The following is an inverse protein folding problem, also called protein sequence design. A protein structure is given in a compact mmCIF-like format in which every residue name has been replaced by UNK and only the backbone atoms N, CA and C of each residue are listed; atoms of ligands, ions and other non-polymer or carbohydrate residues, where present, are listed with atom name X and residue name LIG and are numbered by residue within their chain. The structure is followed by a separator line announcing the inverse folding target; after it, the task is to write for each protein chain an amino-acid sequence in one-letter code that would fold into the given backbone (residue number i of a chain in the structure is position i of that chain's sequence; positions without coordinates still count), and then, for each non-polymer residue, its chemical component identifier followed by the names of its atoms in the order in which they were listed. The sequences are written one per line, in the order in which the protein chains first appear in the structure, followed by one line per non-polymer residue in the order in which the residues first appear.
data_IF_071797145006
#
_entry.id   IF_071797145006
#
_cell.length_a   1.000
_cell.length_b   1.000
_cell.length_c   1.000
_cell.angle_alpha   90.00
_cell.angle_beta   90.00
_cell.angle_gamma   90.00
#
_symmetry.space_group_name_H-M   'P 1'
#
loop_
_entity.id
_entity.type
_entity.pdbx_description
1 polymer ?
#
# COMPACT_ATOMS: atom_id res chain seq x y z
N UNK A 1 21.25 -15.15 29.98
CA UNK A 1 20.94 -13.92 29.42
C UNK A 1 20.12 -14.97 28.22
N UNK A 2 19.01 -14.86 28.14
CA UNK A 2 19.05 -15.27 26.79
C UNK A 2 19.48 -15.59 25.27
N UNK A 3 19.94 -16.93 25.10
CA UNK A 3 21.17 -16.62 23.70
C UNK A 3 19.80 -16.33 22.32
N UNK A 4 20.48 -15.15 22.09
CA UNK A 4 19.45 -14.55 20.39
C UNK A 4 19.62 -15.32 19.59
N UNK A 5 18.31 -15.49 18.76
CA UNK A 5 18.20 -16.23 17.31
C UNK A 5 19.35 -15.52 16.52
N UNK A 6 20.35 -16.46 15.85
CA UNK A 6 20.85 -15.36 14.95
C UNK A 6 19.90 -15.55 13.54
N UNK A 7 19.95 -14.23 12.81
CA UNK A 7 19.64 -14.08 11.90
C UNK A 7 20.37 -13.56 10.53
N UNK A 8 20.54 -14.41 9.55
CA UNK A 8 21.84 -13.92 8.66
C UNK A 8 21.19 -12.73 7.23
N UNK A 9 19.98 -12.50 7.54
CA UNK A 9 19.77 -11.96 6.57
C UNK A 9 19.52 -10.21 7.09
N UNK A 10 19.61 -9.30 6.47
CA UNK A 10 19.56 -7.96 7.34
C UNK A 10 18.52 -7.61 6.97
N UNK A 11 17.80 -7.46 8.20
CA UNK A 11 16.28 -6.23 8.20
C UNK A 11 16.77 -4.77 8.10
N UNK A 12 15.41 -4.45 6.75
CA UNK A 12 15.61 -2.94 6.95
C UNK A 12 14.39 -2.37 7.30
N UNK A 13 15.01 -0.86 7.97
CA UNK A 13 14.08 -0.36 9.35
C UNK A 13 13.82 0.87 8.37
N UNK A 14 12.89 1.25 7.76
CA UNK A 14 12.18 2.40 8.03
C UNK A 14 11.74 3.53 8.45
N UNK A 15 12.59 4.19 8.98
CA UNK A 15 11.78 4.94 10.29
C UNK A 15 11.16 6.09 10.09
N UNK A 16 10.08 6.47 11.23
CA UNK A 16 9.37 7.36 11.19
C UNK A 16 9.25 8.55 11.28
N UNK A 17 7.92 9.11 11.63
CA UNK A 17 7.99 10.67 12.35
C UNK A 17 7.45 10.58 13.68
N UNK A 18 7.82 11.66 14.68
CA UNK A 18 7.57 12.18 15.16
C UNK A 18 7.34 10.90 16.62
N UNK A 19 6.08 11.16 17.50
CA UNK A 19 5.37 10.11 18.51
C UNK A 19 6.19 8.74 18.21
N UNK A 20 5.72 8.32 16.80
CA UNK A 20 5.60 6.79 15.85
C UNK A 20 7.27 6.56 16.06
N UNK A 21 8.00 7.21 16.16
CA UNK A 21 9.77 6.89 16.40
C UNK A 21 9.91 6.55 17.58
N UNK A 22 9.47 7.15 18.59
CA UNK A 22 9.46 6.88 19.88
C UNK A 22 9.19 5.43 20.47
N UNK A 23 7.76 5.59 19.99
CA UNK A 23 7.57 4.06 20.12
C UNK A 23 8.06 2.51 19.00
N UNK A 24 8.76 3.11 18.13
CA UNK A 24 9.51 2.19 16.67
C UNK A 24 10.34 1.83 17.81
N UNK A 25 11.62 2.72 18.30
CA UNK A 25 12.65 2.59 19.03
C UNK A 25 12.45 1.49 20.16
N UNK A 26 11.51 1.80 20.82
CA UNK A 26 11.35 0.65 21.91
C UNK A 26 11.04 -0.43 21.56
N UNK A 27 10.34 -0.85 20.45
CA UNK A 27 10.47 -1.83 19.62
C UNK A 27 11.72 -2.53 19.10
N UNK A 28 12.40 -1.69 18.59
CA UNK A 28 13.38 -2.11 18.18
C UNK A 28 14.52 -2.49 19.52
N UNK A 29 14.58 -1.61 20.60
CA UNK A 29 15.20 -2.21 21.74
C UNK A 29 14.54 -3.23 22.29
N UNK A 30 13.60 -3.49 22.54
CA UNK A 30 12.78 -4.49 23.41
C UNK A 30 12.40 -5.85 22.80
N UNK A 31 12.37 -5.68 21.61
CA UNK A 31 12.02 -6.96 20.87
C UNK A 31 12.96 -7.61 20.09
N UNK A 32 13.14 -6.38 19.09
CA UNK A 32 14.16 -7.38 17.78
C UNK A 32 15.47 -7.35 18.45
N UNK A 33 16.26 -6.47 18.99
CA UNK A 33 17.26 -6.39 19.51
C UNK A 33 18.23 -7.33 20.72
N UNK A 34 16.75 -6.99 21.47
CA UNK A 34 16.57 -8.25 22.77
C UNK A 34 16.95 -9.66 22.45
N UNK A 35 16.07 -10.26 21.22
CA UNK A 35 16.00 -11.75 20.87
C UNK A 35 16.49 -11.80 19.79
N UNK A 36 16.89 -10.96 19.16
CA UNK A 36 17.40 -11.44 17.78
C UNK A 36 18.67 -10.96 17.28
N UNK A 37 20.08 -11.50 16.88
CA UNK A 37 21.19 -10.87 16.22
C UNK A 37 20.89 -11.17 15.16
N UNK A 38 20.52 -9.91 14.32
CA UNK A 38 20.06 -9.77 13.41
C UNK A 38 20.50 -8.47 12.53
N UNK A 39 21.82 -7.84 11.73
CA UNK A 39 21.95 -6.68 10.70
C UNK A 39 20.56 -6.12 10.65
N UNK A 40 21.20 -4.60 10.52
CA UNK A 40 19.81 -3.57 10.58
C UNK A 40 20.30 -2.87 9.54
N UNK A 41 19.67 -2.55 8.45
CA UNK A 41 19.98 -1.68 7.16
C UNK A 41 18.53 -0.54 8.05
N UNK A 42 19.24 0.64 8.53
CA UNK A 42 18.54 1.92 8.58
C UNK A 42 17.99 2.99 7.47
N UNK A 43 17.21 3.19 7.48
CA UNK A 43 17.10 4.27 6.56
C UNK A 43 15.73 5.26 7.62
N UNK A 44 16.41 6.63 7.22
CA UNK A 44 14.97 7.41 7.92
C UNK A 44 14.60 7.82 6.57
N UNK A 45 13.27 7.67 6.60
CA UNK A 45 11.98 7.98 5.93
C UNK A 45 10.93 8.64 6.81
N UNK A 46 11.62 10.03 7.49
CA UNK A 46 10.88 10.96 8.04
C UNK A 46 10.14 11.89 7.01
N UNK A 47 9.27 12.96 7.40
CA UNK A 47 9.27 13.95 6.51
C UNK A 47 9.95 14.64 6.14
N UNK A 48 10.74 15.49 6.95
CA UNK A 48 11.87 16.26 6.85
C UNK A 48 13.39 15.75 5.91
N UNK A 49 13.32 13.91 6.45
CA UNK A 49 14.55 13.56 5.05
C UNK A 49 14.04 13.50 3.95
N UNK A 50 12.70 13.15 3.57
CA UNK A 50 11.80 12.96 2.49
C UNK A 50 12.14 14.16 1.59
N UNK A 51 12.01 15.66 2.03
CA UNK A 51 11.89 16.90 1.67
C UNK A 51 13.45 17.02 1.28
N UNK A 52 14.64 16.81 2.28
CA UNK A 52 16.36 17.29 2.18
C UNK A 52 16.88 16.51 1.08
N UNK A 53 16.02 15.18 0.85
CA UNK A 53 16.62 14.14 0.06
C UNK A 53 15.75 14.75 -1.43
N UNK A 54 14.67 15.33 -1.75
CA UNK A 54 13.91 15.54 -2.34
C UNK A 54 12.94 14.19 -3.61
N UNK A 55 12.86 13.36 -1.98
CA UNK A 55 12.22 11.57 -2.12
C UNK A 55 12.93 10.81 -2.66
N UNK A 56 14.60 10.94 -2.99
CA UNK A 56 15.46 10.31 -2.97
C UNK A 56 15.25 8.93 -2.22
N UNK A 57 15.47 9.70 -0.69
CA UNK A 57 15.11 7.81 -0.25
C UNK A 57 14.15 7.18 -0.12
N UNK A 58 13.14 7.84 -0.70
CA UNK A 58 11.94 6.80 -0.63
C UNK A 58 12.46 5.43 -2.06
N UNK A 59 12.65 6.43 -2.99
CA UNK A 59 13.38 5.56 -4.10
C UNK A 59 15.05 4.21 -3.47
N UNK A 60 15.18 5.16 -2.28
CA UNK A 60 16.43 4.02 -1.75
C UNK A 60 15.53 2.84 -0.94
N UNK A 61 14.63 3.20 0.11
CA UNK A 61 13.90 2.25 0.59
C UNK A 61 13.44 1.38 -0.20
N UNK A 62 12.91 1.44 -1.50
CA UNK A 62 12.44 0.79 -2.36
C UNK A 62 13.26 -0.53 -3.05
N UNK A 63 14.88 0.10 -3.25
CA UNK A 63 16.14 -0.34 -3.76
C UNK A 63 16.45 -1.90 -2.57
N UNK A 64 16.29 -1.05 -1.05
CA UNK A 64 16.59 -1.62 -0.21
C UNK A 64 15.64 -2.74 0.22
N UNK A 65 14.12 -2.89 0.34
CA UNK A 65 13.45 -3.80 0.20
C UNK A 65 13.83 -4.71 -0.71
N UNK A 66 13.77 -4.38 -1.74
CA UNK A 66 13.97 -5.43 -3.08
C UNK A 66 15.55 -6.44 -2.65
N UNK A 67 16.15 -5.38 -2.36
CA UNK A 67 17.95 -6.56 -2.29
C UNK A 67 17.37 -7.26 -1.12
N UNK A 68 16.97 -6.93 0.31
CA UNK A 68 17.36 -8.17 1.51
C UNK A 68 15.65 -8.77 1.49
N UNK A 69 15.03 -8.39 1.05
CA UNK A 69 13.64 -9.29 0.49
C UNK A 69 12.73 -8.69 1.82
N UNK A 70 12.95 -8.30 2.84
CA UNK A 70 12.37 -8.58 4.39
C UNK A 70 12.99 -6.80 5.20
N UNK A 71 11.44 -6.24 5.67
CA UNK A 71 11.21 -4.79 6.31
C UNK A 71 10.79 -4.60 6.96
N UNK A 72 10.35 -4.01 8.19
CA UNK A 72 9.82 -2.97 8.53
C UNK A 72 9.42 -1.56 8.39
N UNK A 73 8.45 -1.19 8.55
CA UNK A 73 8.18 0.15 8.28
C UNK A 73 7.21 0.73 9.57
N UNK A 74 7.92 1.98 10.11
CA UNK A 74 7.07 2.96 11.06
C UNK A 74 6.15 3.51 10.24
N UNK A 75 5.53 3.87 11.15
CA UNK A 75 4.14 5.19 10.47
C UNK A 75 5.20 6.15 10.39
N UNK A 76 4.87 7.19 9.26
CA UNK A 76 5.45 7.83 8.32
C UNK A 76 3.88 8.73 8.46
N UNK A 77 4.43 10.09 8.60
CA UNK A 77 3.78 11.37 8.30
C UNK A 77 2.91 11.86 6.68
N UNK A 78 2.19 11.97 6.10
CA UNK A 78 2.04 12.29 5.02
C UNK A 78 1.33 14.15 5.55
N UNK A 79 2.71 14.72 4.66
CA UNK A 79 2.78 16.53 5.10
C UNK A 79 1.42 16.91 4.79
N UNK A 80 0.97 17.44 5.91
CA UNK A 80 -0.19 18.22 4.83
C UNK A 80 0.40 19.82 4.92
N UNK A 81 -0.68 20.89 4.53
CA UNK A 81 0.12 22.22 3.72
C UNK A 81 0.92 22.97 4.82
N UNK A 82 0.38 23.29 6.35
CA UNK A 82 0.80 24.18 7.05
C UNK A 82 2.24 23.55 8.15
N UNK A 83 2.26 21.73 7.61
CA UNK A 83 3.23 21.37 7.97
C UNK A 83 4.50 21.54 6.52
N UNK A 84 4.58 21.66 5.42
CA UNK A 84 5.22 21.56 4.65
C UNK A 84 5.63 23.53 4.58
N UNK A 85 4.33 24.21 4.90
CA UNK A 85 5.37 25.46 4.90
C UNK A 85 6.19 25.56 6.26
N UNK A 86 6.15 24.82 7.20
CA UNK A 86 7.09 24.92 8.37
C UNK A 86 8.16 24.32 7.90
N UNK A 87 8.13 23.19 7.25
CA UNK A 87 9.73 22.68 6.78
C UNK A 87 10.03 23.49 5.77
N UNK A 88 9.53 23.98 4.74
CA UNK A 88 10.31 24.98 4.37
C UNK A 88 10.67 26.55 4.88
N UNK A 89 9.83 26.96 6.01
CA UNK A 89 10.78 27.89 6.53
C UNK A 89 11.39 27.38 6.97
N UNK A 90 11.94 26.16 7.73
CA UNK A 90 13.32 25.45 8.38
C UNK A 90 14.40 25.71 7.29
N UNK A 91 14.14 25.39 6.15
CA UNK A 91 15.01 24.49 5.09
C UNK A 91 14.63 25.71 4.51
N UNK A 92 15.14 26.86 4.10
CA UNK A 92 14.50 28.16 3.15
C UNK A 92 15.43 27.88 1.90
N UNK A 93 16.25 27.65 1.84
CA UNK A 93 16.87 26.99 0.61
C UNK A 93 16.39 26.34 -0.40
N UNK A 94 15.05 25.08 0.18
CA UNK A 94 14.78 24.67 -0.70
C UNK A 94 13.66 25.26 -1.59
N UNK A 95 12.82 25.01 -2.20
CA UNK A 95 11.88 25.70 -3.29
C UNK A 95 10.43 24.41 -3.49
N UNK A 96 9.88 25.10 -2.82
CA UNK A 96 8.79 24.10 -3.51
C UNK A 96 8.33 23.69 -4.61
N UNK A 97 8.55 24.65 -5.54
CA UNK A 97 8.95 24.16 -6.61
C UNK A 97 9.89 23.17 -7.59
N UNK A 98 10.57 23.01 -7.09
CA UNK A 98 11.35 22.34 -7.17
C UNK A 98 11.33 20.97 -6.62
N UNK A 99 10.25 20.72 -6.02
CA UNK A 99 10.45 19.30 -5.35
C UNK A 99 9.82 18.38 -6.19
N UNK A 100 10.32 16.93 -5.91
CA UNK A 100 9.89 15.77 -6.79
C UNK A 100 8.39 15.41 -5.45
N UNK A 101 7.35 14.74 -6.24
CA UNK A 101 6.17 14.31 -5.67
C UNK A 101 6.54 13.21 -4.35
N UNK A 102 7.16 12.74 -4.32
CA UNK A 102 7.89 11.79 -3.29
C UNK A 102 8.35 12.70 -1.92
N UNK A 103 9.14 13.49 -2.37
CA UNK A 103 9.40 14.59 -1.00
C UNK A 103 8.12 14.73 -0.69
N UNK A 104 7.00 15.27 -0.94
CA UNK A 104 5.63 15.32 -0.28
C UNK A 104 4.74 15.07 -0.31
N UNK A 105 4.63 13.52 -0.86
CA UNK A 105 3.45 12.86 -0.42
C UNK A 105 3.69 11.55 -0.09
N UNK A 106 2.61 10.78 0.62
CA UNK A 106 2.46 9.67 1.76
C UNK A 106 3.37 8.75 0.70
N UNK A 107 4.64 7.85 1.60
CA UNK A 107 6.05 7.05 0.82
C UNK A 107 5.04 5.89 0.90
N UNK A 108 3.75 5.83 1.63
CA UNK A 108 3.50 4.28 1.62
C UNK A 108 3.02 4.23 0.10
N UNK A 109 1.89 4.33 -0.64
CA UNK A 109 1.49 4.29 -2.02
C UNK A 109 2.91 3.94 -3.36
N UNK A 110 4.26 4.82 -2.61
CA UNK A 110 5.52 4.75 -4.00
C UNK A 110 6.23 3.61 -3.34
N UNK A 111 6.33 3.09 -1.71
CA UNK A 111 6.64 2.01 -1.44
C UNK A 111 6.26 0.70 -2.11
N UNK A 112 4.70 0.60 -1.35
CA UNK A 112 4.08 -0.63 -2.24
C UNK A 112 4.00 -0.61 -4.46
N UNK A 113 3.93 0.06 -4.59
CA UNK A 113 4.10 -0.03 -5.90
C UNK A 113 5.63 -0.27 -5.91
N UNK A 114 6.35 0.53 -5.71
CA UNK A 114 8.13 -0.31 -5.79
C UNK A 114 8.30 -1.39 -5.64
N UNK A 115 7.69 -1.92 -4.79
CA UNK A 115 8.50 -3.25 -4.24
C UNK A 115 7.43 -4.61 -4.70
N UNK A 116 6.25 -3.96 -5.55
CA UNK A 116 5.28 -5.15 -5.53
C UNK A 116 4.13 -6.11 -4.72
N UNK A 117 3.48 -6.63 -4.99
CA UNK A 117 2.70 -7.66 -4.64
C UNK A 117 1.62 -7.28 -3.73
N UNK A 118 0.81 -7.98 -2.53
CA UNK A 118 -0.47 -7.50 -2.24
C UNK A 118 -0.49 -7.26 -0.75
N UNK A 119 -1.76 -6.65 -0.53
CA UNK A 119 -1.30 -5.99 0.46
C UNK A 119 -2.23 -6.87 1.81
N UNK A 120 -2.13 -7.41 2.44
CA UNK A 120 -2.49 -8.45 3.70
C UNK A 120 -3.37 -7.63 5.09
N UNK A 121 -4.18 -7.33 5.14
CA UNK A 121 -4.51 -6.93 6.66
C UNK A 121 -4.74 -8.22 7.50
N UNK A 122 -4.84 -8.25 8.78
CA UNK A 122 -5.25 -9.21 9.65
C UNK A 122 -5.75 -8.39 10.85
N UNK A 123 -6.20 -9.46 11.58
CA UNK A 123 -6.90 -8.96 12.52
C UNK A 123 -5.91 -9.04 14.03
N UNK A 124 -5.81 -8.24 14.77
CA UNK A 124 -5.21 -8.18 16.22
C UNK A 124 -5.83 -8.61 17.11
N UNK A 125 -5.42 -10.00 17.72
CA UNK A 125 -6.66 -10.06 18.90
C UNK A 125 -5.45 -9.90 20.15
N UNK A 126 -5.95 -9.39 21.34
CA UNK A 126 -5.75 -9.00 22.32
C UNK A 126 -6.04 -9.90 23.35
N UNK A 127 -5.01 -10.80 24.00
CA UNK A 127 -5.47 -11.99 24.86
C UNK A 127 -5.80 -11.24 26.52
N UNK A 128 -5.28 -10.13 26.75
CA UNK A 128 -5.55 -9.28 27.76
C UNK A 128 -6.71 -8.61 28.00
N UNK A 129 -7.03 -7.60 26.64
CA UNK A 129 -7.95 -6.86 26.61
C UNK A 129 -9.14 -7.27 25.85
N UNK A 130 -10.17 -7.09 26.51
CA UNK A 130 -11.54 -7.13 25.87
C UNK A 130 -12.21 -6.43 25.63
N UNK A 131 -11.69 -6.28 24.03
CA UNK A 131 -12.33 -5.48 23.26
C UNK A 131 -13.98 -5.48 22.87
N UNK A 132 -14.74 -5.23 23.21
CA UNK A 132 -16.27 -5.53 22.76
C UNK A 132 -16.83 -4.64 21.96
N UNK A 133 -17.09 -5.16 21.29
CA UNK A 133 -18.03 -4.25 19.88
C UNK A 133 -19.25 -4.54 19.71
N UNK A 134 -20.39 -3.87 20.16
CA UNK A 134 -21.60 -3.76 20.24
C UNK A 134 -22.05 -4.88 18.66
N UNK A 135 -23.09 -5.88 18.88
CA UNK A 135 -23.18 -7.14 18.22
C UNK A 135 -22.59 -8.18 17.44
N UNK A 136 -20.86 -7.67 18.29
CA UNK A 136 -20.11 -8.88 18.13
C UNK A 136 -19.58 -9.98 19.11
N UNK A 137 -20.45 -9.69 20.68
CA UNK A 137 -20.46 -10.20 21.47
C UNK A 137 -20.60 -11.53 21.28
N UNK A 138 -19.44 -13.10 21.84
CA UNK A 138 -19.82 -14.18 21.37
C UNK A 138 -20.08 -14.93 19.76
N UNK A 139 -19.40 -13.78 19.05
CA UNK A 139 -19.21 -14.15 17.83
C UNK A 139 -17.59 -14.08 17.58
N UNK A 140 -17.08 -15.35 16.92
CA UNK A 140 -16.01 -15.95 16.55
C UNK A 140 -15.27 -15.26 15.04
N UNK A 141 -15.76 -14.27 14.94
CA UNK A 141 -15.38 -13.74 13.85
C UNK A 141 -13.90 -12.96 13.09
N UNK A 142 -13.19 -13.59 12.53
CA UNK A 142 -11.72 -13.51 12.25
C UNK A 142 -11.58 -13.18 10.51
N UNK A 143 -11.54 -11.58 10.20
CA UNK A 143 -11.85 -11.87 8.67
C UNK A 143 -9.99 -10.82 8.18
N UNK A 144 -9.47 -11.65 7.52
CA UNK A 144 -8.44 -11.14 6.40
C UNK A 144 -8.63 -10.64 5.44
N UNK A 145 -8.01 -9.17 4.89
CA UNK A 145 -8.18 -8.84 4.08
C UNK A 145 -6.98 -8.88 3.05
N UNK A 146 -7.55 -8.84 1.66
CA UNK A 146 -6.76 -8.86 1.12
C UNK A 146 -6.58 -7.71 -0.50
N UNK A 147 -5.98 -6.62 -0.57
CA UNK A 147 -6.41 -5.55 -1.40
C UNK A 147 -5.04 -5.34 -2.76
N UNK A 148 -5.72 -5.54 -3.68
CA UNK A 148 -4.55 -5.96 -5.20
C UNK A 148 -3.80 -4.43 -5.58
N UNK A 149 -4.08 -3.57 -4.13
CA UNK A 149 -3.19 -2.28 -4.47
C UNK A 149 -3.89 -1.20 -5.67
N UNK A 150 -4.13 -1.21 -6.39
CA UNK A 150 -5.05 -0.92 -7.86
C UNK A 150 -5.45 0.94 -7.07
N UNK A 151 -5.97 1.06 -5.98
CA UNK A 151 -6.55 2.26 -5.88
C UNK A 151 -5.04 3.24 -5.66
N UNK A 152 -4.09 2.77 -5.17
CA UNK A 152 -2.84 2.93 -4.56
C UNK A 152 -2.25 3.07 -5.63
N UNK A 153 -2.48 2.88 -7.08
CA UNK A 153 -1.49 3.19 -8.45
C UNK A 153 -2.53 4.12 -9.20
N UNK A 154 -3.10 4.31 -8.47
CA UNK A 154 -4.30 6.02 -9.10
C UNK A 154 -3.31 7.40 -8.81
N UNK A 155 -3.75 8.11 -10.09
CA UNK A 155 -3.17 9.83 -9.92
C UNK A 155 -3.93 10.21 -9.77
N UNK A 156 -4.11 11.43 -8.67
CA UNK A 156 -4.69 12.26 -8.06
C UNK A 156 -4.53 13.55 -7.85
N UNK A 157 -5.02 14.51 -8.30
CA UNK A 157 -5.09 15.91 -7.81
C UNK A 157 -6.26 17.06 -8.12
N UNK A 158 -6.26 18.14 -7.74
CA UNK A 158 -7.13 19.31 -7.67
C UNK A 158 -6.82 20.04 -8.94
N UNK A 159 -7.88 20.35 -9.70
CA UNK A 159 -7.79 21.11 -11.18
C UNK A 159 -7.11 22.43 -10.73
N UNK A 160 -6.08 23.01 -11.53
CA UNK A 160 -5.17 24.08 -10.78
C UNK A 160 -5.97 25.09 -12.01
N UNK A 161 -6.70 25.05 -12.62
CA UNK A 161 -7.64 26.21 -13.70
C UNK A 161 -9.24 25.35 -13.87
N UNK A 162 -9.79 26.14 -14.47
CA UNK A 162 -11.62 25.85 -14.94
C UNK A 162 -11.00 26.22 -16.54
N UNK A 163 -12.25 24.77 -16.65
CA UNK A 163 -11.72 24.40 -18.15
C UNK A 163 -11.98 23.02 -18.29
N UNK A 164 -11.61 22.57 -19.65
CA UNK A 164 -12.05 20.92 -19.95
C UNK A 164 -10.66 20.03 -19.40
N UNK A 165 -11.33 19.21 -19.17
CA UNK A 165 -9.98 18.34 -18.99
C UNK A 165 -10.67 17.01 -20.05
N UNK A 166 -9.61 16.20 -20.43
CA UNK A 166 -9.71 15.74 -21.59
C UNK A 166 -8.91 14.14 -20.94
N UNK A 167 -9.72 12.77 -21.24
CA UNK A 167 -9.01 11.89 -21.03
C UNK A 167 -8.73 10.90 -22.31
N UNK A 168 -6.98 11.29 -23.00
CA UNK A 168 -6.57 10.74 -24.56
C UNK A 168 -6.23 9.41 -24.32
N UNK A 169 -6.51 8.30 -24.95
CA UNK A 169 -5.57 7.10 -24.94
C UNK A 169 -4.83 7.26 -26.25
N UNK A 170 -3.49 7.47 -26.13
CA UNK A 170 -2.16 6.73 -27.17
C UNK A 170 -1.72 5.58 -27.40
N UNK A 171 -2.17 5.28 -28.40
CA UNK A 171 -1.74 3.59 -28.42
C UNK A 171 0.12 3.78 -29.38
N UNK A 172 0.27 2.71 -28.82
CA UNK A 172 2.37 2.50 -29.35
C UNK A 172 2.22 3.06 -30.93
N UNK A 173 1.01 2.75 -31.54
CA UNK A 173 1.09 2.83 -33.47
C UNK A 173 -0.11 3.76 -34.34
N UNK A 174 -0.66 5.20 -33.14
CA UNK A 174 -2.00 5.29 -33.53
C UNK A 174 -1.72 7.09 -33.31
N UNK A 175 -3.06 7.45 -33.90
CA UNK A 175 -3.21 8.88 -33.61
C UNK A 175 -4.23 9.11 -32.09
N UNK A 176 -4.02 10.22 -31.31
CA UNK A 176 -4.67 10.33 -29.64
C UNK A 176 -5.75 9.85 -30.05
N UNK A 177 -6.72 9.20 -29.46
CA UNK A 177 -8.20 9.11 -29.49
C UNK A 177 -8.71 9.33 -27.92
N UNK A 178 -9.56 10.36 -27.77
CA UNK A 178 -10.42 10.94 -26.67
C UNK A 178 -11.33 9.76 -26.10
N UNK A 179 -11.22 9.89 -25.16
CA UNK A 179 -11.90 8.81 -24.33
C UNK A 179 -13.16 8.83 -23.39
N UNK A 180 -12.47 10.59 -23.18
CA UNK A 180 -14.11 10.92 -22.49
C UNK A 180 -13.58 12.72 -21.99
N UNK A 181 -14.61 13.41 -21.90
CA UNK A 181 -13.84 14.88 -21.45
C UNK A 181 -15.20 15.01 -20.67
N UNK A 182 -14.76 16.22 -19.60
CA UNK A 182 -15.60 16.89 -18.46
C UNK A 182 -15.17 18.44 -18.53
N UNK A 183 -15.99 19.37 -18.45
CA UNK A 183 -16.05 20.58 -17.48
C UNK A 183 -15.57 20.48 -16.50
N UNK A 184 -14.65 20.91 -15.78
CA UNK A 184 -14.19 21.28 -14.45
C UNK A 184 -13.74 22.29 -14.09
N UNK A 185 -13.71 22.80 -12.67
CA UNK A 185 -13.50 23.96 -12.17
C UNK A 185 -12.12 24.17 -11.18
N UNK A 186 -11.58 25.06 -10.82
CA UNK A 186 -10.38 25.22 -10.38
C UNK A 186 -10.68 24.59 -8.76
N UNK A 187 -9.57 23.88 -8.08
CA UNK A 187 -10.03 23.14 -6.86
C UNK A 187 -11.21 21.74 -7.02
N UNK A 188 -11.92 21.44 -8.30
CA UNK A 188 -12.25 20.09 -8.14
C UNK A 188 -11.25 19.30 -7.90
N UNK A 189 -11.67 18.13 -7.47
CA UNK A 189 -10.21 16.65 -7.36
C UNK A 189 -10.77 15.93 -8.51
N UNK A 190 -9.89 15.58 -9.12
CA UNK A 190 -10.02 14.12 -9.64
C UNK A 190 -9.40 13.10 -9.32
N UNK A 191 -9.40 11.94 -9.85
CA UNK A 191 -9.17 10.71 -9.57
C UNK A 191 -8.85 10.01 -10.96
N UNK A 192 -7.42 9.16 -11.79
CA UNK A 192 -7.66 8.15 -12.62
C UNK A 192 -6.98 7.14 -12.21
N UNK A 193 -7.54 6.11 -11.82
CA UNK A 193 -7.24 4.97 -11.69
C UNK A 193 -6.82 4.01 -12.66
N UNK A 194 -5.75 2.99 -13.03
CA UNK A 194 -5.70 1.91 -13.76
C UNK A 194 -5.48 0.62 -12.97
N UNK A 195 -5.30 -0.55 -13.55
CA UNK A 195 -4.59 -1.94 -13.05
C UNK A 195 -4.28 -2.33 -13.88
N UNK A 196 -3.00 -3.05 -13.75
CA UNK A 196 -2.98 -4.32 -14.36
C UNK A 196 -3.41 -5.77 -14.56
N UNK A 197 -3.79 -6.16 -15.58
CA UNK A 197 -4.29 -6.97 -15.10
C UNK A 197 -3.38 -8.69 -15.27
N UNK A 198 -2.24 -8.32 -15.44
CA UNK A 198 -1.65 -9.31 -15.05
C UNK A 198 -1.20 -9.54 -12.99
N UNK A 199 -0.92 -8.46 -12.89
CA UNK A 199 -0.79 -8.08 -11.29
C UNK A 199 -2.41 -8.88 -10.62
N UNK A 200 -3.40 -8.36 -11.11
CA UNK A 200 -5.08 -8.85 -11.12
C UNK A 200 -4.68 -10.16 -10.76
N UNK A 201 -4.60 -11.11 -11.79
CA UNK A 201 -4.47 -12.63 -11.86
C UNK A 201 -3.28 -13.25 -10.98
N UNK A 202 -2.47 -12.92 -10.81
CA UNK A 202 -1.06 -12.84 -9.24
C UNK A 202 -2.00 -13.08 -8.09
N UNK A 203 -2.59 -11.62 -8.01
CA UNK A 203 -3.68 -11.73 -6.50
C UNK A 203 -4.59 -12.28 -6.83
N UNK A 204 -5.08 -12.69 -7.45
CA UNK A 204 -6.52 -14.11 -7.35
C UNK A 204 -5.50 -15.19 -6.83
N UNK A 205 -4.48 -15.90 -7.62
CA UNK A 205 -4.16 -17.15 -7.65
C UNK A 205 -3.36 -16.98 -5.74
N UNK A 206 -2.77 -15.63 -5.47
CA UNK A 206 -2.25 -15.57 -4.22
C UNK A 206 -3.24 -15.46 -3.15
N UNK A 207 -4.89 -15.22 -3.56
CA UNK A 207 -5.67 -14.95 -2.69
C UNK A 207 -6.69 -16.17 -2.37
N UNK A 208 -7.02 -16.80 -3.32
CA UNK A 208 -7.60 -18.30 -3.28
C UNK A 208 -6.39 -19.14 -2.81
N UNK A 209 -5.43 -19.45 -3.23
CA UNK A 209 -4.18 -20.39 -1.66
C UNK A 209 -4.25 -19.73 -1.03
N UNK A 210 -4.20 -19.08 -0.49
CA UNK A 210 -4.46 -18.30 0.92
C UNK A 210 -5.55 -18.74 1.54
N UNK A 211 -6.70 -18.38 0.96
CA UNK A 211 -7.97 -19.13 1.47
C UNK A 211 -8.03 -20.62 1.94
N UNK A 212 -7.74 -21.20 1.26
CA UNK A 212 -7.33 -22.81 0.97
C UNK A 212 -6.04 -22.90 2.05
N UNK A 213 -4.86 -22.73 2.06
CA UNK A 213 -3.62 -23.15 3.29
C UNK A 213 -4.36 -22.39 4.86
N UNK A 214 -5.12 -21.70 4.50
CA UNK A 214 -5.55 -21.02 5.83
C UNK A 214 -7.17 -21.68 6.79
N UNK A 215 -7.84 -22.15 5.49
CA UNK A 215 -9.11 -22.87 5.62
C UNK A 215 -10.24 -21.95 6.09
N UNK A 216 -10.00 -20.86 4.59
CA UNK A 216 -11.36 -19.98 5.44
C UNK A 216 -12.03 -19.36 4.09
N UNK A 217 -13.51 -19.19 4.35
CA UNK A 217 -14.24 -19.40 3.19
C UNK A 217 -13.72 -17.70 2.12
N UNK A 218 -13.91 -17.66 1.30
CA UNK A 218 -13.47 -16.25 0.25
C UNK A 218 -14.57 -15.48 -0.49
N UNK A 219 -14.57 -13.93 0.15
CA UNK A 219 -15.60 -13.31 -0.49
C UNK A 219 -14.80 -12.57 -1.54
N UNK A 220 -15.74 -12.12 -1.96
CA UNK A 220 -14.74 -10.76 -3.27
C UNK A 220 -16.10 -9.84 -3.28
N UNK A 221 -15.00 -8.21 -3.05
CA UNK A 221 -15.78 -7.21 -2.81
C UNK A 221 -15.78 -6.63 -3.89
N UNK A 222 -16.27 -5.96 -4.97
CA UNK A 222 -16.53 -5.22 -6.00
C UNK A 222 -17.87 -4.77 -6.56
N UNK A 223 -17.49 -3.57 -7.28
CA UNK A 223 -18.68 -2.89 -7.04
C UNK A 223 -18.58 -2.74 -9.21
N UNK A 224 -18.66 -4.04 -9.61
CA UNK A 224 -18.86 -4.39 -11.11
C UNK A 224 -20.22 -3.80 -11.60
N UNK A 225 -21.47 -3.34 -10.71
CA UNK A 225 -22.46 -2.65 -11.24
C UNK A 225 -22.63 -1.12 -11.69
N UNK A 226 -21.89 -0.58 -10.99
CA UNK A 226 -20.79 1.09 -10.86
C UNK A 226 -19.87 1.34 -12.13
N UNK A 227 -19.53 0.11 -11.81
CA UNK A 227 -18.08 0.69 -12.72
C UNK A 227 -17.60 -0.86 -13.42
N UNK A 228 -18.73 -1.22 -14.54
CA UNK A 228 -18.48 -2.83 -15.18
C UNK A 228 -16.90 -2.76 -16.16
N UNK A 229 -16.70 -1.68 -16.70
CA UNK A 229 -15.52 -1.81 -17.64
C UNK A 229 -14.08 -1.87 -16.39
N UNK A 230 -14.16 -1.59 -15.53
CA UNK A 230 -13.27 -1.97 -14.57
C UNK A 230 -13.18 -3.34 -13.31
N UNK A 231 -14.15 -2.84 -12.44
CA UNK A 231 -14.23 -3.57 -11.91
C UNK A 231 -15.10 -5.18 -12.18
N UNK A 232 -15.88 -4.96 -13.58
CA UNK A 232 -16.64 -6.29 -13.90
C UNK A 232 -15.57 -7.52 -14.75
N UNK A 233 -14.28 -6.57 -15.29
CA UNK A 233 -13.64 -7.47 -15.77
C UNK A 233 -12.64 -7.89 -15.18
N UNK A 234 -12.27 -7.76 -13.80
CA UNK A 234 -11.44 -8.15 -12.97
C UNK A 234 -12.10 -9.03 -12.51
N UNK A 235 -13.97 -9.07 -12.12
CA UNK A 235 -14.67 -10.00 -11.53
C UNK A 235 -14.60 -11.12 -12.51
N UNK A 236 -14.81 -11.29 -13.65
CA UNK A 236 -14.42 -12.13 -14.78
C UNK A 236 -13.47 -13.01 -14.85
N UNK A 237 -12.04 -12.30 -14.58
CA UNK A 237 -10.68 -13.10 -14.94
C UNK A 237 -10.54 -13.74 -13.23
N UNK A 238 -11.01 -13.10 -12.45
CA UNK A 238 -11.08 -13.83 -10.98
C UNK A 238 -11.50 -14.59 -10.95
N UNK A 239 -13.06 -14.73 -11.66
CA UNK A 239 -14.21 -15.74 -11.59
C UNK A 239 -13.64 -17.43 -12.33
N UNK A 240 -12.79 -16.73 -13.45
CA UNK A 240 -12.07 -17.74 -14.22
C UNK A 240 -11.16 -18.71 -13.85
N UNK A 241 -10.46 -17.96 -13.08
CA UNK A 241 -9.22 -18.93 -12.25
C UNK A 241 -9.66 -19.56 -11.36
N UNK A 242 -10.82 -19.09 -10.30
CA UNK A 242 -11.47 -19.77 -9.13
C UNK A 242 -12.13 -21.22 -10.08
N UNK A 243 -13.04 -21.15 -11.16
CA UNK A 243 -13.46 -22.09 -11.60
C UNK A 243 -12.54 -23.04 -12.22
N UNK A 244 -11.51 -22.33 -12.55
CA UNK A 244 -10.22 -23.40 -13.50
C UNK A 244 -9.57 -24.27 -12.90
N UNK A 245 -9.04 -23.21 -11.57
CA UNK A 245 -7.69 -23.90 -10.26
C UNK A 245 -8.13 -23.68 -9.62
N UNK A 246 -9.15 -23.78 -8.49
CA UNK A 246 -9.40 -23.69 -7.19
C UNK A 246 -10.78 -23.99 -7.08
N UNK A 247 -11.73 -24.24 -7.64
CA UNK A 247 -13.80 -24.61 -7.19
C UNK A 247 -13.57 -26.26 -6.54
N UNK A 248 -12.65 -26.94 -6.94
CA UNK A 248 -12.72 -28.33 -6.80
C UNK A 248 -11.87 -28.72 -5.73
N UNK A 249 -10.87 -27.67 -5.27
CA UNK A 249 -9.92 -27.80 -4.32
C UNK A 249 -10.87 -26.88 -2.75
N UNK A 250 -11.99 -25.89 -3.53
CA UNK A 250 -12.43 -25.62 -2.24
C UNK A 250 -13.98 -25.83 -2.01
N UNK A 251 -14.52 -27.54 -2.97
CA UNK A 251 -15.38 -27.84 -2.51
C UNK A 251 -14.92 -29.43 -1.72
N UNK A 252 -13.87 -29.90 -1.76
CA UNK A 252 -13.38 -30.87 -0.95
C UNK A 252 -13.20 -30.22 0.37
N UNK A 253 -12.68 -29.51 0.84
CA UNK A 253 -12.54 -28.55 2.27
C UNK A 253 -13.46 -28.24 2.48
N UNK A 254 -14.97 -28.15 1.87
CA UNK A 254 -16.32 -27.68 2.40
C UNK A 254 -16.08 -25.91 2.94
N UNK A 255 -15.14 -25.27 1.76
CA UNK A 255 -15.18 -23.91 1.71
C UNK A 255 -16.06 -23.24 0.69
N UNK A 256 -16.65 -21.73 1.02
CA UNK A 256 -17.22 -21.10 0.19
C UNK A 256 -16.67 -19.92 -0.85
#
# INVERSE_FOLDING_TARGET
MTDKIAVSKPLVVLHGDEMAQIAFDRILEQFVNKYLDIPLVEIDLSAENRLLSNGQVVVESIKALKQYGVGIKNAGMTVNRDQLDELLAKHSHIKEEDLDRLATRSPNGAIRKGIGGNIIREDIHFRNIEVKRPGWVGRDIDVVTMDDGGIQNSHNELSKATGVAKLMFVGSSGDPVELHRRFINKGDPWLLGTNDMDEVRAWAHDFFKRAIDEKRDAYLGLKDTVIPGYDGVMREAIEDIYERDYQARFAELGLA
#
